data_IF_491857444548
#
_entry.id   IF_491857444548
#
_cell.length_a   1.000
_cell.length_b   1.000
_cell.length_c   1.000
_cell.angle_alpha   90.00
_cell.angle_beta   90.00
_cell.angle_gamma   90.00
#
_symmetry.space_group_name_H-M   'P 1'
#
loop_
_entity.id
_entity.type
_entity.pdbx_description
1 polymer ?
#
# COMPACT_ATOMS: atom_id res chain seq x y z
N UNK A 1 61.86 -7.22 17.84
CA UNK A 1 60.69 -7.16 17.77
C UNK A 1 60.02 -6.29 17.50
N UNK A 2 59.81 -5.50 16.46
CA UNK A 2 59.84 -4.16 15.82
C UNK A 2 58.30 -4.03 15.24
N UNK A 3 57.41 -5.39 14.59
CA UNK A 3 56.83 -5.78 13.75
C UNK A 3 55.09 -5.48 14.06
N UNK A 4 55.11 -5.63 15.17
CA UNK A 4 53.62 -6.18 15.83
C UNK A 4 53.02 -4.57 16.11
N UNK A 5 53.50 -3.43 16.38
CA UNK A 5 53.01 -2.32 17.02
C UNK A 5 52.29 -1.80 15.72
N UNK A 6 52.43 -1.81 14.63
CA UNK A 6 51.77 -1.64 13.45
C UNK A 6 50.19 -2.04 13.31
N UNK A 7 50.14 -3.28 13.71
CA UNK A 7 49.04 -4.55 13.29
C UNK A 7 47.92 -3.84 14.15
N UNK A 8 48.45 -3.49 15.26
CA UNK A 8 47.20 -3.03 16.80
C UNK A 8 47.25 -1.81 16.81
N UNK A 9 47.93 -0.86 15.91
CA UNK A 9 47.62 0.63 15.91
C UNK A 9 47.15 1.05 14.75
N UNK A 10 47.14 0.19 13.91
CA UNK A 10 45.94 0.76 12.72
C UNK A 10 44.64 0.51 13.28
N UNK A 11 44.09 -0.53 13.71
CA UNK A 11 42.86 -0.88 13.84
C UNK A 11 42.53 -0.08 15.23
N UNK A 12 43.21 0.45 16.15
CA UNK A 12 42.79 1.09 16.48
C UNK A 12 42.40 2.78 16.78
N UNK A 13 43.45 3.17 15.81
CA UNK A 13 43.37 4.88 14.97
C UNK A 13 41.97 4.52 14.28
N UNK A 14 41.43 3.78 13.57
CA UNK A 14 40.62 3.61 12.34
C UNK A 14 39.11 3.60 13.88
N UNK A 15 39.11 2.77 14.60
CA UNK A 15 38.05 2.93 15.50
C UNK A 15 37.70 3.92 16.36
N UNK A 16 38.99 4.82 16.13
CA UNK A 16 38.72 6.27 17.06
C UNK A 16 38.42 7.12 15.88
N UNK A 17 39.32 6.93 14.64
CA UNK A 17 38.40 7.79 13.96
C UNK A 17 37.08 7.67 13.65
N UNK A 18 36.37 6.37 13.30
CA UNK A 18 35.22 5.91 13.45
C UNK A 18 34.44 6.71 14.46
N UNK A 19 34.87 6.98 15.76
CA UNK A 19 33.92 7.19 16.95
C UNK A 19 34.01 8.77 16.73
N UNK A 20 34.74 9.34 16.18
CA UNK A 20 34.60 10.92 15.98
C UNK A 20 34.27 11.69 15.07
N UNK A 21 33.98 10.86 14.43
CA UNK A 21 33.58 10.79 12.50
C UNK A 21 31.63 10.66 13.06
N UNK A 22 31.50 9.72 13.68
CA UNK A 22 30.23 9.61 14.62
C UNK A 22 29.46 10.51 15.44
N UNK A 23 30.28 10.77 16.32
CA UNK A 23 30.22 12.03 17.40
C UNK A 23 29.91 13.78 16.03
N UNK A 24 30.68 13.97 15.45
CA UNK A 24 30.78 14.62 14.47
C UNK A 24 29.29 14.67 13.78
N UNK A 25 29.17 13.58 13.22
CA UNK A 25 27.94 13.37 12.29
C UNK A 25 26.52 13.90 12.78
N UNK A 26 26.68 13.35 14.19
CA UNK A 26 25.34 12.99 15.40
C UNK A 26 25.26 14.75 16.19
N UNK A 27 26.54 15.70 15.91
CA UNK A 27 26.28 16.64 16.33
C UNK A 27 26.10 18.10 15.80
N UNK A 28 26.28 17.71 14.18
CA UNK A 28 26.20 18.28 13.17
C UNK A 28 24.06 17.97 12.71
N UNK A 29 23.68 16.18 13.02
CA UNK A 29 22.39 16.37 12.79
C UNK A 29 22.21 17.16 13.93
N UNK A 30 22.42 17.17 14.98
CA UNK A 30 21.75 17.76 16.08
C UNK A 30 21.56 19.23 16.09
N UNK A 31 22.72 19.73 15.90
CA UNK A 31 22.57 21.01 15.09
C UNK A 31 22.01 21.12 13.82
N UNK A 32 21.61 20.92 12.99
CA UNK A 32 21.01 20.69 11.60
C UNK A 32 19.52 20.72 12.13
N UNK A 33 18.83 21.81 12.31
CA UNK A 33 17.61 22.62 13.03
C UNK A 33 16.79 21.49 12.12
N UNK A 34 15.93 21.10 13.70
CA UNK A 34 14.57 20.37 13.91
C UNK A 34 13.63 20.83 12.68
N UNK A 35 13.70 20.06 11.90
CA UNK A 35 13.52 19.95 10.32
C UNK A 35 11.60 20.05 10.41
N UNK A 36 11.30 21.77 10.34
CA UNK A 36 9.72 22.04 10.82
C UNK A 36 8.78 21.51 9.17
N UNK A 37 7.88 20.54 9.47
CA UNK A 37 7.25 20.27 7.98
C UNK A 37 6.29 21.58 7.93
N UNK A 38 6.13 22.71 8.32
CA UNK A 38 5.23 23.70 8.41
C UNK A 38 5.77 24.69 7.29
N UNK A 39 7.38 24.38 7.49
CA UNK A 39 8.18 25.38 6.26
C UNK A 39 9.17 24.79 5.45
N UNK A 40 9.08 23.73 5.46
CA UNK A 40 9.69 22.64 4.70
C UNK A 40 9.10 20.99 4.20
N UNK A 41 8.64 21.03 3.29
CA UNK A 41 7.90 20.10 2.82
C UNK A 41 8.40 18.35 2.85
N UNK A 42 9.83 18.38 2.79
CA UNK A 42 11.14 17.34 2.72
C UNK A 42 11.31 16.99 3.96
N UNK A 43 11.15 17.63 5.28
CA UNK A 43 10.91 17.17 6.25
C UNK A 43 10.07 15.70 6.94
N UNK A 44 10.37 14.77 7.43
CA UNK A 44 9.71 13.66 8.28
C UNK A 44 8.61 14.45 9.22
N UNK A 45 7.54 14.46 8.75
CA UNK A 45 6.26 14.65 9.42
C UNK A 45 5.80 13.83 10.63
N UNK A 46 6.06 14.14 12.08
CA UNK A 46 5.56 13.06 12.98
C UNK A 46 4.21 12.48 13.27
N UNK A 47 3.47 13.47 12.42
CA UNK A 47 1.95 13.45 12.58
C UNK A 47 1.80 12.14 11.32
N UNK A 48 0.95 10.82 12.10
CA UNK A 48 0.48 10.03 11.30
C UNK A 48 -0.47 11.18 9.76
N UNK A 49 0.23 10.74 8.70
CA UNK A 49 -0.43 12.14 7.97
C UNK A 49 -2.01 11.66 7.05
N UNK A 50 -2.74 12.29 7.10
CA UNK A 50 -4.53 12.04 6.93
C UNK A 50 -4.60 11.90 5.47
N UNK A 51 -3.40 11.16 5.13
CA UNK A 51 -4.33 11.15 3.45
C UNK A 51 -4.72 9.65 3.53
N UNK A 52 -5.38 9.05 2.81
CA UNK A 52 -5.57 7.92 2.51
C UNK A 52 -4.92 6.80 1.32
N UNK A 53 -3.91 5.17 1.68
CA UNK A 53 -3.86 4.96 0.60
C UNK A 53 -4.37 4.89 -0.89
N UNK A 54 -3.31 5.27 -1.42
CA UNK A 54 -3.80 4.97 -3.18
C UNK A 54 -2.85 4.25 -4.00
N UNK A 55 -3.60 2.81 -4.32
CA UNK A 55 -3.01 1.83 -4.52
C UNK A 55 -2.91 1.87 -6.13
N UNK A 56 -3.02 1.33 -7.07
CA UNK A 56 -3.32 1.09 -8.57
C UNK A 56 -4.06 -0.27 -8.39
N UNK A 57 -5.19 0.34 -8.94
CA UNK A 57 -6.57 -0.58 -9.09
C UNK A 57 -6.64 -0.77 -10.46
N UNK A 58 -6.64 -2.03 -11.00
CA UNK A 58 -6.57 -2.27 -12.78
C UNK A 58 -7.98 -1.99 -13.16
N UNK A 59 -7.72 -2.08 -14.18
CA UNK A 59 -9.02 -1.51 -15.46
C UNK A 59 -9.68 -2.67 -15.50
N UNK A 60 -11.08 -2.81 -15.25
CA UNK A 60 -11.72 -3.95 -15.55
C UNK A 60 -11.56 -4.97 -16.58
N UNK A 61 -10.52 -4.64 -17.46
CA UNK A 61 -10.63 -5.72 -18.92
C UNK A 61 -9.17 -6.59 -18.25
N UNK A 62 -8.59 -5.60 -16.96
CA UNK A 62 -7.19 -6.51 -17.13
C UNK A 62 -7.07 -7.29 -15.17
N UNK A 63 -8.29 -7.23 -14.87
CA UNK A 63 -8.32 -7.53 -12.92
C UNK A 63 -8.71 -8.75 -13.13
N UNK A 64 -8.15 -9.45 -12.13
CA UNK A 64 -7.75 -11.29 -11.85
C UNK A 64 -9.12 -11.84 -12.00
N UNK A 65 -9.26 -12.94 -12.72
CA UNK A 65 -10.22 -13.75 -13.22
C UNK A 65 -9.93 -15.03 -13.46
N UNK A 66 -10.80 -15.79 -13.01
CA UNK A 66 -10.09 -17.68 -13.13
C UNK A 66 -9.10 -17.76 -14.57
N UNK A 67 -8.10 -18.34 -14.42
CA UNK A 67 -7.19 -19.05 -15.45
C UNK A 67 -6.47 -20.32 -15.59
N UNK A 68 -6.39 -20.79 -16.35
CA UNK A 68 -5.44 -22.29 -16.23
C UNK A 68 -4.08 -22.31 -15.55
N UNK A 69 -3.35 -21.15 -15.59
CA UNK A 69 -2.11 -21.03 -14.97
C UNK A 69 -2.32 -20.68 -13.40
N UNK A 70 -2.95 -20.13 -12.81
CA UNK A 70 -3.31 -20.63 -11.33
C UNK A 70 -3.64 -21.69 -10.87
N UNK A 71 -2.96 -21.81 -9.70
CA UNK A 71 -3.58 -22.44 -9.16
C UNK A 71 -4.83 -22.73 -8.48
N UNK A 72 -5.74 -22.14 -7.80
CA UNK A 72 -6.92 -21.35 -7.21
C UNK A 72 -8.28 -21.37 -8.13
N UNK A 73 -9.21 -21.52 -7.67
CA UNK A 73 -10.14 -21.43 -8.56
C UNK A 73 -11.24 -20.57 -8.12
N UNK A 74 -10.83 -19.56 -6.88
CA UNK A 74 -12.22 -18.67 -6.09
C UNK A 74 -12.02 -17.70 -6.65
N UNK A 75 -11.04 -17.63 -7.93
CA UNK A 75 -11.47 -15.98 -8.88
C UNK A 75 -12.01 -16.26 -9.80
N UNK A 76 -12.83 -14.92 -10.06
CA UNK A 76 -14.35 -14.81 -10.75
C UNK A 76 -13.72 -15.38 -12.17
N UNK A 77 -15.23 -15.73 -12.80
CA UNK A 77 -15.47 -16.22 -14.35
C UNK A 77 -14.53 -14.99 -15.23
N UNK A 78 -14.07 -15.38 -16.39
CA UNK A 78 -13.46 -14.26 -17.36
C UNK A 78 -14.76 -13.10 -17.45
N UNK A 79 -15.86 -13.87 -17.74
CA UNK A 79 -17.23 -12.93 -18.39
C UNK A 79 -17.36 -11.75 -17.35
N UNK A 80 -16.81 -11.61 -16.54
CA UNK A 80 -16.80 -10.53 -15.36
C UNK A 80 -16.54 -9.21 -16.21
N UNK A 81 -15.06 -9.61 -17.10
CA UNK A 81 -14.32 -8.64 -17.80
C UNK A 81 -15.25 -7.93 -18.58
N UNK A 82 -15.99 -8.54 -19.32
CA UNK A 82 -17.17 -8.04 -20.54
C UNK A 82 -17.87 -6.82 -19.94
N UNK A 83 -18.33 -7.50 -18.48
CA UNK A 83 -19.74 -6.87 -18.24
C UNK A 83 -19.22 -5.89 -17.03
N UNK A 84 -17.86 -5.40 -16.88
CA UNK A 84 -17.48 -4.34 -16.36
C UNK A 84 -17.58 -4.91 -14.86
N UNK A 85 -18.12 -6.19 -14.16
CA UNK A 85 -18.15 -6.65 -12.95
C UNK A 85 -17.00 -7.16 -12.29
N UNK A 86 -16.03 -7.63 -12.91
CA UNK A 86 -14.93 -7.72 -11.83
C UNK A 86 -14.75 -7.39 -10.86
N UNK A 87 -14.42 -7.87 -9.57
CA UNK A 87 -13.57 -7.42 -8.44
C UNK A 87 -12.35 -6.99 -8.08
N UNK A 88 -12.04 -6.05 -7.73
CA UNK A 88 -10.61 -6.02 -7.71
C UNK A 88 -9.92 -6.55 -6.34
N UNK A 89 -8.82 -7.83 -7.09
CA UNK A 89 -8.74 -8.90 -6.30
C UNK A 89 -7.26 -8.38 -4.96
N UNK A 90 -7.36 -8.57 -3.98
CA UNK A 90 -6.37 -8.24 -3.13
C UNK A 90 -5.48 -10.13 -2.44
N UNK A 91 -4.71 -10.01 -2.36
CA UNK A 91 -4.14 -11.26 -1.73
C UNK A 91 -3.88 -11.35 -0.51
N UNK A 92 -4.02 -12.23 0.73
CA UNK A 92 -3.43 -12.27 2.25
C UNK A 92 -2.57 -13.32 2.07
N UNK A 93 -1.64 -13.39 3.15
CA UNK A 93 -1.30 -14.46 3.83
C UNK A 93 -0.17 -13.76 5.29
N UNK A 94 -0.12 -14.99 5.97
CA UNK A 94 0.52 -14.92 6.96
C UNK A 94 0.40 -16.44 8.17
N UNK A 95 0.90 -16.12 9.52
CA UNK A 95 1.15 -17.60 10.11
C UNK A 95 0.09 -17.64 11.07
N UNK A 96 -0.87 -16.55 11.07
CA UNK A 96 -2.27 -16.26 11.62
C UNK A 96 -3.03 -15.67 10.69
N UNK A 97 -4.11 -17.18 9.85
CA UNK A 97 -5.29 -16.84 9.06
C UNK A 97 -6.07 -16.18 9.59
N UNK A 98 -6.96 -16.40 10.94
CA UNK A 98 -7.81 -15.62 11.44
C UNK A 98 -8.10 -13.83 11.64
N UNK A 99 -6.58 -14.00 12.35
CA UNK A 99 -5.64 -12.49 12.05
C UNK A 99 -5.93 -11.54 11.15
N UNK A 100 -5.02 -12.62 9.91
CA UNK A 100 -5.35 -11.66 8.72
C UNK A 100 -6.61 -11.12 8.07
N UNK A 101 -7.82 -12.54 8.47
CA UNK A 101 -8.81 -12.57 8.01
C UNK A 101 -9.77 -11.32 8.67
N UNK A 102 -9.40 -11.06 9.61
CA UNK A 102 -9.82 -9.50 10.68
C UNK A 102 -9.31 -8.47 9.96
N UNK A 103 -8.21 -8.32 9.58
CA UNK A 103 -7.35 -7.20 9.50
C UNK A 103 -7.75 -6.84 7.93
N UNK A 104 -8.01 -7.45 6.96
CA UNK A 104 -8.69 -7.46 5.96
C UNK A 104 -10.67 -7.05 5.59
N UNK A 105 -10.52 -7.86 6.62
CA UNK A 105 -12.50 -7.31 6.95
C UNK A 105 -12.22 -5.90 7.50
N UNK A 106 -11.18 -5.40 8.35
CA UNK A 106 -11.56 -4.22 8.12
C UNK A 106 -10.89 -3.02 7.65
N UNK A 107 -10.10 -3.03 6.54
CA UNK A 107 -9.54 -2.69 5.15
C UNK A 107 -10.69 -2.70 4.19
N UNK A 108 -11.06 -3.41 3.67
CA UNK A 108 -12.24 -3.59 3.10
C UNK A 108 -13.70 -3.83 3.98
N UNK A 109 -14.57 -2.56 4.18
CA UNK A 109 -15.70 -2.52 4.69
C UNK A 109 -17.38 -2.63 3.37
N UNK A 110 -18.03 -2.98 4.00
CA UNK A 110 -19.47 -3.40 3.55
C UNK A 110 -20.25 -2.47 3.01
N UNK A 111 -19.61 -1.25 3.52
CA UNK A 111 -20.06 0.03 3.03
C UNK A 111 -19.60 1.17 4.10
N UNK A 112 -19.42 2.38 3.23
CA UNK A 112 -19.96 3.35 4.27
C UNK A 112 -21.30 4.07 4.56
N UNK A 113 -21.41 4.10 5.88
CA UNK A 113 -22.65 4.60 6.04
C UNK A 113 -22.54 6.60 5.96
N UNK A 114 -23.91 7.08 5.76
CA UNK A 114 -24.06 7.97 5.22
C UNK A 114 -23.39 8.71 6.41
N UNK A 115 -23.32 8.72 7.48
CA UNK A 115 -23.15 9.56 8.79
C UNK A 115 -21.14 9.16 9.23
N UNK A 116 -20.91 7.87 8.61
CA UNK A 116 -19.61 8.07 8.47
C UNK A 116 -18.80 8.97 7.68
N UNK A 117 -19.26 8.75 6.17
CA UNK A 117 -19.06 9.55 5.04
C UNK A 117 -19.21 10.92 5.64
N UNK A 118 -20.14 12.03 6.49
CA UNK A 118 -19.94 12.88 6.83
C UNK A 118 -19.21 13.31 8.00
N UNK A 119 -19.06 12.36 8.34
CA UNK A 119 -18.05 12.94 9.86
C UNK A 119 -16.51 12.64 8.96
N UNK A 120 -16.30 11.74 8.51
CA UNK A 120 -15.13 11.88 7.23
C UNK A 120 -14.63 12.94 6.45
N UNK A 121 -15.62 13.64 6.10
CA UNK A 121 -14.73 15.07 5.52
C UNK A 121 -14.18 15.82 6.41
N UNK A 122 -15.03 16.23 7.76
CA UNK A 122 -14.33 16.85 8.70
C UNK A 122 -12.85 16.45 9.70
N UNK A 123 -12.99 15.23 9.36
CA UNK A 123 -11.73 14.51 10.25
C UNK A 123 -11.16 13.54 8.93
N UNK A 124 -10.23 14.31 8.39
CA UNK A 124 -8.95 13.52 7.26
C UNK A 124 -8.46 12.17 7.49
N UNK A 125 -8.75 11.61 8.61
CA UNK A 125 -8.34 10.72 9.33
C UNK A 125 -8.89 9.29 9.68
N UNK A 126 -10.17 9.62 8.55
CA UNK A 126 -11.13 8.73 8.57
C UNK A 126 -11.71 8.55 6.95
N UNK A 127 -11.29 9.32 6.35
CA UNK A 127 -10.59 9.32 4.74
C UNK A 127 -9.76 8.08 4.57
N UNK A 128 -8.68 8.48 5.51
CA UNK A 128 -7.46 7.67 5.88
C UNK A 128 -7.69 5.77 5.94
N UNK A 129 -8.75 5.85 6.42
CA UNK A 129 -9.56 4.09 6.42
C UNK A 129 -10.13 3.68 5.26
N UNK A 130 -10.02 4.18 4.53
CA UNK A 130 -10.95 3.26 3.07
C UNK A 130 -9.29 3.23 2.43
N UNK A 131 -9.66 1.99 1.02
CA UNK A 131 -8.87 1.42 -0.04
C UNK A 131 -9.00 2.62 -0.95
N UNK A 132 -8.54 3.43 -1.20
CA UNK A 132 -8.54 3.72 -2.10
C UNK A 132 -7.11 3.89 -3.82
N UNK A 133 -7.95 3.98 -4.62
CA UNK A 133 -7.14 3.50 -5.68
C UNK A 133 -7.20 4.40 -7.23
N UNK A 134 -6.40 4.38 -8.28
CA UNK A 134 -6.91 4.91 -9.68
C UNK A 134 -6.07 3.45 -10.59
N UNK A 135 -6.49 3.65 -11.54
CA UNK A 135 -6.38 2.43 -13.09
C UNK A 135 -4.86 3.55 -13.98
N UNK A 136 -5.33 5.00 -13.46
CA UNK A 136 -4.41 6.13 -13.76
C UNK A 136 -2.97 5.93 -13.92
N UNK A 137 -1.89 6.38 -14.53
CA UNK A 137 -0.55 6.35 -14.13
C UNK A 137 -0.64 7.36 -12.77
N UNK A 138 0.17 7.08 -11.32
CA UNK A 138 -0.06 8.01 -10.48
C UNK A 138 0.81 9.44 -10.88
N UNK A 139 0.63 10.72 -10.05
CA UNK A 139 0.98 11.83 -10.14
C UNK A 139 2.39 11.70 -9.97
N UNK A 140 3.70 12.42 -10.46
CA UNK A 140 4.97 12.72 -10.10
C UNK A 140 5.19 13.25 -8.79
N UNK A 141 4.07 14.33 -8.28
CA UNK A 141 3.85 14.96 -7.26
C UNK A 141 3.14 14.36 -5.70
N UNK A 142 3.39 14.78 -4.81
CA UNK A 142 3.01 14.00 -3.27
C UNK A 142 1.59 14.97 -3.37
N UNK A 143 1.13 16.11 -4.10
CA UNK A 143 0.60 17.19 -3.78
C UNK A 143 -0.91 16.58 -3.62
N UNK A 144 -2.40 17.21 -3.38
CA UNK A 144 -3.08 16.68 -2.41
C UNK A 144 -3.96 16.29 -3.94
N UNK A 145 -3.93 14.73 -4.42
CA UNK A 145 -4.79 14.08 -4.88
C UNK A 145 -5.63 14.87 -6.05
N UNK A 146 -5.21 15.53 -7.05
CA UNK A 146 -5.44 16.28 -7.60
C UNK A 146 -5.12 15.76 -8.84
N UNK A 147 -4.99 14.49 -9.14
CA UNK A 147 -5.21 13.60 -10.56
C UNK A 147 -6.47 14.45 -11.83
N UNK A 148 -5.16 15.19 -12.17
CA UNK A 148 -5.98 16.45 -13.19
C UNK A 148 -7.03 14.96 -14.23
N UNK A 149 -8.27 14.86 -13.87
CA UNK A 149 -9.03 14.18 -15.22
C UNK A 149 -9.13 12.36 -14.77
N UNK A 150 -8.76 11.99 -13.62
CA UNK A 150 -8.04 10.23 -13.46
C UNK A 150 -9.69 10.16 -12.52
N UNK A 151 -10.17 8.57 -13.19
CA UNK A 151 -11.02 8.23 -11.93
C UNK A 151 -10.38 7.58 -10.91
N UNK A 152 -10.55 8.22 -9.85
CA UNK A 152 -10.60 7.41 -8.44
C UNK A 152 -11.44 6.40 -7.86
N UNK A 153 -10.94 5.14 -7.76
CA UNK A 153 -11.70 4.12 -7.30
C UNK A 153 -11.82 4.20 -5.77
N UNK A 154 -12.87 4.22 -4.71
CA UNK A 154 -13.13 3.64 -3.52
C UNK A 154 -13.31 2.01 -3.95
N UNK A 155 -12.38 1.07 -2.97
CA UNK A 155 -12.42 -0.25 -3.19
C UNK A 155 -13.05 -0.85 -1.86
N UNK A 156 -14.30 -1.71 -1.87
CA UNK A 156 -15.28 -1.68 -0.49
C UNK A 156 -15.90 -3.39 -1.02
N UNK A 157 -16.51 -4.10 0.32
CA UNK A 157 -16.65 -5.61 -0.50
C UNK A 157 -17.98 -5.25 -0.75
N UNK A 158 -19.19 -4.37 -1.05
CA UNK A 158 -19.89 -4.46 -2.06
C UNK A 158 -19.86 -2.77 -2.18
N UNK A 159 -20.45 -2.46 -3.37
CA UNK A 159 -21.02 -1.17 -3.96
C UNK A 159 -22.29 -1.07 -3.71
N UNK A 160 -22.62 0.08 -3.39
CA UNK A 160 -24.35 0.37 -3.26
C UNK A 160 -24.05 1.22 -4.22
N UNK A 161 -26.00 1.64 -4.97
CA UNK A 161 -26.62 2.17 -5.29
C UNK A 161 -26.16 4.02 -4.83
N UNK A 162 -26.36 4.11 -4.11
CA UNK A 162 -26.35 5.82 -3.47
C UNK A 162 -25.02 6.50 -3.71
N UNK A 163 -24.10 5.43 -3.73
CA UNK A 163 -22.63 6.05 -3.65
C UNK A 163 -22.56 7.50 -3.82
N UNK A 164 -22.81 8.12 -4.87
CA UNK A 164 -22.56 9.16 -5.20
C UNK A 164 -23.75 10.49 -5.03
N UNK A 165 -24.08 10.55 -4.04
CA UNK A 165 -24.97 11.66 -3.77
C UNK A 165 -24.92 13.18 -3.19
N UNK A 166 -23.97 13.17 -2.52
CA UNK A 166 -23.21 14.25 -1.82
C UNK A 166 -21.58 14.54 -1.79
N UNK A 167 -20.50 13.96 -2.44
CA UNK A 167 -19.17 14.25 -2.30
C UNK A 167 -18.62 15.49 -2.94
N UNK A 168 -18.59 16.68 -2.54
CA UNK A 168 -18.00 17.71 -2.55
C UNK A 168 -16.75 18.22 -2.00
N UNK A 169 -16.11 17.33 -2.40
CA UNK A 169 -14.53 17.59 -1.93
C UNK A 169 -13.56 18.21 -3.08
N UNK A 170 -13.18 19.45 -3.80
CA UNK A 170 -12.70 19.44 -4.88
C UNK A 170 -11.21 18.78 -4.83
N UNK A 171 -10.75 18.28 -3.58
CA UNK A 171 -9.14 17.47 -3.56
C UNK A 171 -9.40 15.87 -3.34
N UNK A 172 -10.66 15.33 -3.06
CA UNK A 172 -10.85 13.72 -3.05
C UNK A 172 -12.25 13.42 -3.43
N UNK A 173 -11.86 13.32 -4.38
CA UNK A 173 -13.51 12.54 -5.34
C UNK A 173 -13.59 11.22 -5.78
N UNK A 174 -13.80 10.43 -5.33
CA UNK A 174 -13.94 8.76 -5.61
C UNK A 174 -15.50 8.88 -6.49
N UNK A 175 -15.07 8.99 -7.93
CA UNK A 175 -16.05 8.66 -8.86
C UNK A 175 -16.50 7.22 -8.93
N UNK A 176 -16.22 6.39 -8.60
CA UNK A 176 -16.60 5.08 -8.62
C UNK A 176 -16.06 4.20 -7.08
N UNK A 177 -17.00 2.97 -7.18
CA UNK A 177 -17.04 2.17 -6.30
C UNK A 177 -16.36 0.19 -6.94
N UNK A 178 -15.55 -0.20 -6.60
CA UNK A 178 -14.93 -1.35 -6.93
C UNK A 178 -15.31 -2.23 -5.93
N UNK A 179 -16.39 -3.33 -6.22
CA UNK A 179 -15.76 -4.63 -5.15
C UNK A 179 -14.29 -5.30 -4.69
N UNK A 180 -14.32 -5.09 -3.86
CA UNK A 180 -12.83 -5.49 -3.24
C UNK A 180 -12.73 -7.21 -2.85
N UNK A 181 -11.76 -8.23 -3.69
CA UNK A 181 -11.97 -9.49 -3.48
C UNK A 181 -10.71 -9.76 -2.68
N UNK A 182 -11.12 -10.44 -1.37
CA UNK A 182 -10.06 -10.88 -0.96
C UNK A 182 -10.18 -12.54 -0.45
N UNK A 183 -8.48 -12.59 -0.97
CA UNK A 183 -7.93 -14.00 -0.86
C UNK A 183 -7.13 -14.11 -0.06
N UNK A 184 -7.04 -15.74 0.36
CA UNK A 184 -6.02 -15.99 1.07
C UNK A 184 -5.19 -17.33 0.54
N UNK A 185 -3.98 -16.88 0.67
CA UNK A 185 -2.86 -17.86 0.13
C UNK A 185 -2.06 -18.60 1.43
N UNK A 186 -2.22 -19.78 1.19
CA UNK A 186 -1.19 -20.18 2.25
C UNK A 186 0.53 -19.92 2.61
N UNK A 187 0.98 -19.33 1.66
CA UNK A 187 2.71 -18.65 2.05
C UNK A 187 2.69 -17.60 0.94
N UNK A 188 4.09 -17.14 1.03
CA UNK A 188 4.29 -16.07 0.10
C UNK A 188 4.50 -16.47 -0.89
N UNK A 189 5.16 -17.75 -1.07
CA UNK A 189 5.96 -18.09 -2.35
C UNK A 189 4.66 -18.33 -3.63
N UNK A 190 3.55 -18.85 -3.32
CA UNK A 190 1.69 -18.48 -3.58
C UNK A 190 1.47 -17.43 -3.79
N UNK A 191 1.51 -16.69 -3.21
CA UNK A 191 1.31 -15.14 -3.64
C UNK A 191 2.13 -14.67 -4.41
N UNK A 192 3.23 -14.32 -4.59
CA UNK A 192 4.47 -14.39 -5.38
C UNK A 192 4.26 -14.87 -6.96
N UNK A 193 3.89 -16.10 -6.91
CA UNK A 193 3.75 -16.53 -8.03
C UNK A 193 2.54 -16.47 -9.01
N UNK A 194 1.35 -16.08 -8.14
CA UNK A 194 0.07 -15.53 -8.36
C UNK A 194 -0.08 -14.29 -9.02
N UNK A 195 1.27 -12.95 -8.06
CA UNK A 195 0.86 -11.77 -8.44
C UNK A 195 2.01 -11.35 -9.92
N UNK A 196 3.20 -12.93 -9.99
CA UNK A 196 3.76 -12.66 -10.61
C UNK A 196 3.26 -13.11 -12.34
N UNK A 197 2.76 -14.19 -12.44
CA UNK A 197 1.71 -14.83 -13.22
C UNK A 197 0.81 -13.95 -13.84
N UNK A 198 0.07 -12.53 -13.41
CA UNK A 198 -0.81 -12.33 -13.30
C UNK A 198 -0.24 -11.04 -14.40
N UNK A 199 1.06 -10.68 -14.35
CA UNK A 199 1.76 -9.95 -14.84
C UNK A 199 1.92 -10.37 -16.48
N UNK A 200 1.61 -9.81 -17.71
CA UNK A 200 2.05 -10.25 -18.90
C UNK A 200 3.05 -11.10 -19.44
N UNK A 201 4.44 -10.85 -19.11
CA UNK A 201 5.26 -11.29 -19.28
C UNK A 201 5.52 -12.59 -18.26
N UNK A 202 4.84 -12.54 -17.14
CA UNK A 202 4.65 -13.95 -16.36
C UNK A 202 3.87 -14.71 -16.64
N UNK A 203 3.21 -15.12 -17.51
CA UNK A 203 2.49 -16.27 -17.90
C UNK A 203 3.08 -16.52 -19.59
N UNK A 204 2.88 -17.90 -19.48
CA UNK A 204 3.10 -18.44 -21.27
C UNK A 204 2.65 -17.60 -22.05
N UNK A 205 1.38 -17.54 -21.75
CA UNK A 205 0.24 -16.95 -22.36
C UNK A 205 0.25 -15.42 -23.11
N UNK A 206 0.96 -15.06 -22.58
CA UNK A 206 1.06 -13.07 -22.40
C UNK A 206 -0.28 -12.61 -21.68
N UNK A 207 -0.86 -13.12 -21.11
CA UNK A 207 -2.25 -12.67 -20.45
C UNK A 207 -1.62 -11.96 -18.94
N UNK A 208 -2.79 -10.69 -19.26
CA UNK A 208 -2.99 -9.20 -17.90
C UNK A 208 -4.11 -10.23 -17.21
N UNK A 209 -3.47 -10.69 -15.84
CA UNK A 209 -4.41 -10.86 -14.60
C UNK A 209 -4.01 -10.39 -13.54
N UNK A 210 -4.19 -9.14 -13.39
CA UNK A 210 -3.57 -8.32 -12.56
C UNK A 210 -4.30 -8.38 -10.99
N UNK A 211 -3.56 -7.98 -10.02
CA UNK A 211 -4.20 -8.37 -8.28
C UNK A 211 -3.63 -6.77 -7.94
N UNK A 212 -4.47 -5.83 -7.14
CA UNK A 212 -4.34 -4.42 -7.07
C UNK A 212 -2.92 -4.75 -5.71
N UNK A 213 -3.21 -5.67 -4.77
CA UNK A 213 -1.47 -5.78 -3.98
C UNK A 213 -2.13 -7.04 -3.02
N UNK A 214 -1.29 -7.32 -2.90
CA UNK A 214 -0.96 -8.31 -1.05
C UNK A 214 -0.27 -8.02 -0.08
N UNK A 215 -0.57 -8.56 1.15
CA UNK A 215 -0.31 -8.42 2.25
C UNK A 215 -0.14 -9.71 2.96
N UNK A 216 0.93 -9.86 3.40
CA UNK A 216 1.58 -11.06 4.00
C UNK A 216 1.63 -10.40 5.57
N UNK A 217 1.00 -10.74 6.84
CA UNK A 217 1.15 -10.62 8.03
C UNK A 217 1.80 -11.22 8.68
N UNK A 218 3.08 -12.24 8.04
CA UNK A 218 4.16 -12.37 8.73
C UNK A 218 3.96 -13.06 10.35
N UNK A 219 4.82 -12.85 11.17
CA UNK A 219 4.34 -13.30 12.56
C UNK A 219 3.82 -12.53 13.31
N UNK A 220 2.80 -11.90 12.76
CA UNK A 220 1.70 -10.90 13.67
C UNK A 220 0.87 -11.48 14.49
N UNK A 221 0.76 -10.69 15.85
CA UNK A 221 -0.25 -11.56 16.81
C UNK A 221 -0.89 -10.16 17.38
N UNK A 222 -0.94 -10.21 18.87
CA UNK A 222 -1.34 -9.20 19.73
C UNK A 222 -0.38 -8.40 20.08
N UNK A 223 1.12 -8.85 20.02
CA UNK A 223 1.82 -7.49 21.06
C UNK A 223 2.87 -7.25 19.72
N UNK A 224 2.86 -7.71 18.71
CA UNK A 224 4.04 -7.63 17.49
C UNK A 224 3.36 -7.02 16.17
N UNK A 225 3.54 -6.27 15.37
CA UNK A 225 2.51 -6.19 13.95
C UNK A 225 3.88 -6.26 12.99
N UNK A 226 4.23 -7.50 12.28
CA UNK A 226 4.87 -7.15 11.21
C UNK A 226 3.82 -7.16 9.83
N UNK A 227 4.14 -7.18 8.64
CA UNK A 227 3.68 -6.57 7.42
C UNK A 227 4.49 -6.54 5.92
N UNK A 228 4.64 -7.44 4.98
CA UNK A 228 5.03 -7.01 3.73
C UNK A 228 4.20 -6.73 3.22
N UNK A 229 4.30 -6.05 2.14
CA UNK A 229 3.51 -5.40 0.97
C UNK A 229 3.93 -5.57 -0.25
N UNK A 230 3.23 -6.69 -1.35
CA UNK A 230 3.32 -6.06 -2.72
C UNK A 230 2.29 -5.36 -3.16
N UNK A 231 2.76 -4.47 -4.21
CA UNK A 231 1.67 -3.74 -5.03
C UNK A 231 2.03 -3.97 -6.49
N UNK A 232 0.97 -3.79 -6.89
CA UNK A 232 1.03 -3.55 -8.74
C UNK A 232 1.60 -1.84 -9.04
N UNK A 233 2.82 -2.52 -9.44
CA UNK A 233 3.39 -0.87 -10.21
C UNK A 233 3.81 -1.05 -11.88
N UNK A 234 2.40 -1.31 -12.30
CA UNK A 234 2.48 -1.54 -13.99
C UNK A 234 3.13 -0.14 -14.28
N UNK A 235 2.84 0.96 -13.86
CA UNK A 235 3.46 2.36 -14.19
C UNK A 235 5.12 2.76 -14.01
N UNK A 236 5.69 1.76 -12.88
CA UNK A 236 7.03 1.98 -12.65
C UNK A 236 7.98 2.06 -13.30
N UNK A 237 7.82 1.58 -14.68
CA UNK A 237 8.93 1.69 -15.36
C UNK A 237 8.87 2.69 -16.49
N UNK A 238 8.05 3.47 -16.74
CA UNK A 238 8.23 4.58 -17.15
C UNK A 238 9.41 5.82 -17.10
N UNK A 239 10.20 5.45 -15.75
CA UNK A 239 11.27 6.38 -15.90
C UNK A 239 10.84 7.56 -15.14
N UNK A 240 9.69 7.55 -14.69
CA UNK A 240 8.92 8.86 -13.82
C UNK A 240 8.79 8.51 -12.32
N UNK A 241 9.15 9.26 -11.37
CA UNK A 241 9.01 8.94 -9.90
C UNK A 241 6.99 9.01 -9.81
N UNK A 242 6.97 7.86 -9.96
CA UNK A 242 5.58 7.21 -9.67
C UNK A 242 5.14 7.21 -8.48
N UNK A 243 4.95 8.22 -7.82
CA UNK A 243 4.14 8.32 -6.21
C UNK A 243 2.97 7.24 -5.74
N UNK A 244 3.03 6.23 -5.45
CA UNK A 244 1.73 5.45 -4.61
C UNK A 244 2.49 5.35 -3.13
N UNK A 245 0.93 5.46 -2.73
CA UNK A 245 0.70 5.68 -1.11
C UNK A 245 1.20 4.73 -0.45
N UNK A 246 1.99 3.53 -0.67
CA UNK A 246 1.70 2.41 -0.29
C UNK A 246 1.91 2.29 0.92
N UNK A 247 2.83 3.06 2.02
CA UNK A 247 2.89 3.08 3.11
C UNK A 247 1.78 3.61 4.05
N UNK A 248 0.98 4.68 3.56
CA UNK A 248 -0.22 4.24 4.09
C UNK A 248 -1.29 3.27 4.07
N UNK A 249 -0.94 2.21 3.30
CA UNK A 249 -1.89 0.89 3.36
C UNK A 249 -1.46 0.34 5.08
N UNK A 250 -0.23 0.53 5.59
CA UNK A 250 0.64 0.18 6.79
C UNK A 250 -0.68 0.39 8.07
N UNK A 251 -1.06 1.83 7.72
CA UNK A 251 -1.22 2.77 8.71
C UNK A 251 -3.27 2.84 8.90
N UNK A 252 -3.66 1.99 7.68
CA UNK A 252 -4.61 1.61 7.67
C UNK A 252 -4.94 0.60 8.53
N UNK A 253 -3.84 -0.92 8.62
CA UNK A 253 -4.03 -1.75 9.64
C UNK A 253 -3.67 -1.37 11.10
N UNK A 254 -2.35 -0.85 11.28
CA UNK A 254 -2.34 -0.47 12.58
C UNK A 254 -3.42 0.31 13.36
N UNK A 255 -3.81 1.12 13.04
CA UNK A 255 -4.72 2.33 13.76
C UNK A 255 -6.10 1.29 14.31
N UNK A 256 -6.44 0.03 13.66
CA UNK A 256 -7.16 -1.01 14.01
C UNK A 256 -6.47 -1.96 14.59
N UNK A 257 -4.96 -2.14 14.32
CA UNK A 257 -4.36 -3.25 15.64
C UNK A 257 -4.20 -2.77 16.56
N UNK A 258 -4.46 -1.29 17.21
CA UNK A 258 -4.26 -1.06 18.40
C UNK A 258 -5.37 -1.26 19.67
N UNK A 259 -4.61 -2.20 20.65
CA UNK A 259 -6.16 -3.15 21.98
C UNK A 259 -6.33 -1.55 22.41
N UNK A 260 -7.74 -1.96 22.59
CA UNK A 260 -9.09 -0.59 22.98
C UNK A 260 -8.71 -0.92 24.84
#
# INVERSE_FOLDING_TARGET
MRTNILLVCYPTLLCILIVVFQHVYDNVIKHAKKCDPKTNFNCPTPEIPVTPPLLQVPRSPYRAVRTDFFLFNDLPDESCRRNGSCPATILLTGKNHSLGEILAGTMITSSLNTSQIMASYNDLGSVAANVLGSSSMPPQYLIPLKFLDDIIYLVQRQCTNNFLTNVVDPEVDPRECVKGLVLWRNDSTLVNDELYKGYYKGNLHGKINEIIAAYDFLNSNKNNFNVSIWYNSTYGQTGDNVLLRIPRSVNLIMKKYEPG
#
